data_IF_289010870256
#
_entry.id   IF_289010870256
#
_cell.length_a   1.000
_cell.length_b   1.000
_cell.length_c   1.000
_cell.angle_alpha   90.00
_cell.angle_beta   90.00
_cell.angle_gamma   90.00
#
_symmetry.space_group_name_H-M   'P 1'
#
loop_
_entity.id
_entity.type
_entity.pdbx_description
1 polymer ?
#
# COMPACT_ATOMS: atom_id res chain seq x y z
N UNK A 1 1.58 5.09 -6.96
CA UNK A 1 0.74 4.50 -7.40
C UNK A 1 0.94 4.32 -9.06
N UNK A 2 1.97 4.85 -9.29
CA UNK A 2 2.42 4.89 -10.64
C UNK A 2 3.35 3.30 -10.54
N UNK A 3 3.54 2.80 -9.73
CA UNK A 3 3.80 1.41 -9.70
C UNK A 3 2.63 0.40 -10.12
N UNK A 4 1.49 0.70 -9.58
CA UNK A 4 0.70 -0.30 -9.74
C UNK A 4 -0.29 -0.28 -10.74
N UNK A 5 -0.16 0.89 -11.75
CA UNK A 5 -0.97 1.53 -12.94
C UNK A 5 -0.16 1.41 -13.83
N UNK A 6 -0.74 1.28 -15.32
CA UNK A 6 -0.33 1.71 -16.52
C UNK A 6 -0.05 3.43 -16.99
N UNK A 7 0.43 3.69 -17.99
CA UNK A 7 0.40 5.23 -17.53
C UNK A 7 -0.02 5.25 -19.30
N UNK A 8 0.42 4.59 -20.33
CA UNK A 8 0.18 4.48 -21.33
C UNK A 8 -0.21 2.87 -22.00
N UNK A 9 0.68 2.67 -22.54
CA UNK A 9 0.58 0.51 -22.73
C UNK A 9 0.97 -0.13 -21.87
N UNK A 10 0.63 -0.96 -21.71
CA UNK A 10 1.24 -2.03 -20.74
C UNK A 10 2.68 -2.72 -21.34
N UNK A 11 3.50 -2.74 -20.72
CA UNK A 11 4.85 -2.98 -20.67
C UNK A 11 5.40 -3.84 -19.42
N UNK A 12 5.57 -5.30 -19.98
CA UNK A 12 5.55 -6.21 -18.54
C UNK A 12 7.03 -5.99 -18.25
N UNK A 13 8.11 -5.10 -18.91
CA UNK A 13 9.67 -5.09 -18.40
C UNK A 13 9.31 -3.82 -17.73
N UNK A 14 8.27 -2.66 -17.16
CA UNK A 14 8.55 -1.93 -16.62
C UNK A 14 7.54 -1.75 -15.64
N UNK A 15 6.19 -2.53 -16.01
CA UNK A 15 4.90 -2.38 -15.72
C UNK A 15 4.62 -4.22 -14.58
N UNK A 16 3.75 -3.82 -13.86
CA UNK A 16 3.93 -5.22 -13.05
C UNK A 16 2.81 -6.25 -13.85
N UNK A 17 3.30 -7.68 -13.79
CA UNK A 17 3.28 -8.83 -14.44
C UNK A 17 2.91 -9.81 -13.36
N UNK A 18 2.21 -10.61 -14.01
CA UNK A 18 1.27 -11.73 -13.16
C UNK A 18 3.01 -12.42 -12.27
N UNK A 19 3.62 -12.72 -13.28
CA UNK A 19 5.01 -12.97 -12.99
C UNK A 19 6.03 -12.29 -11.69
N UNK A 20 5.38 -11.33 -11.45
CA UNK A 20 6.06 -10.33 -10.06
C UNK A 20 5.37 -10.76 -8.94
N UNK A 21 4.47 -11.82 -9.22
CA UNK A 21 3.94 -12.32 -7.58
C UNK A 21 4.33 -13.57 -7.42
N UNK A 22 5.26 -13.92 -6.54
CA UNK A 22 4.84 -15.35 -6.29
C UNK A 22 4.46 -16.13 -4.60
N UNK A 23 3.27 -16.30 -5.03
CA UNK A 23 2.62 -17.09 -3.80
C UNK A 23 3.02 -18.58 -3.21
N UNK A 24 3.26 -18.47 -1.94
CA UNK A 24 3.74 -19.44 -0.89
C UNK A 24 2.68 -19.82 0.10
N UNK A 25 2.65 -20.64 1.12
CA UNK A 25 2.26 -21.31 1.67
C UNK A 25 1.22 -20.31 2.74
N UNK A 26 2.18 -19.63 3.25
CA UNK A 26 1.51 -18.56 4.36
C UNK A 26 1.84 -17.41 4.13
N UNK A 27 2.14 -16.98 2.74
CA UNK A 27 2.50 -15.46 2.34
C UNK A 27 2.55 -15.17 0.71
N UNK A 28 2.79 -14.04 0.24
CA UNK A 28 2.52 -14.00 -1.23
C UNK A 28 4.30 -12.82 -1.02
N UNK A 29 4.34 -12.50 -2.43
CA UNK A 29 5.76 -12.35 -2.46
C UNK A 29 5.22 -11.22 -3.55
N UNK A 30 5.18 -10.02 -3.51
CA UNK A 30 5.51 -9.05 -4.76
C UNK A 30 6.53 -8.31 -4.93
N UNK A 31 6.97 -8.44 -5.82
CA UNK A 31 8.84 -7.97 -6.59
C UNK A 31 8.10 -6.80 -7.57
N UNK A 32 8.06 -5.66 -6.71
CA UNK A 32 8.16 -3.92 -7.53
C UNK A 32 9.44 -3.85 -8.33
N UNK A 33 9.21 -4.02 -9.32
CA UNK A 33 10.08 -3.76 -10.78
C UNK A 33 10.61 -2.01 -10.26
N UNK A 34 10.39 -1.40 -9.83
CA UNK A 34 10.46 0.38 -10.29
C UNK A 34 10.11 0.85 -9.03
N UNK A 35 11.17 1.80 -8.46
CA UNK A 35 10.80 2.28 -7.26
C UNK A 35 11.62 4.01 -7.58
N UNK A 36 10.52 4.94 -6.94
CA UNK A 36 10.93 6.32 -6.73
C UNK A 36 12.52 6.92 -6.18
N UNK A 37 13.30 5.96 -5.84
CA UNK A 37 14.11 6.44 -4.90
C UNK A 37 15.83 4.90 -5.13
N UNK A 38 15.17 4.18 -5.84
CA UNK A 38 16.07 3.46 -6.71
C UNK A 38 16.74 3.56 -8.14
N UNK A 39 17.69 4.19 -8.11
CA UNK A 39 18.94 4.83 -8.96
C UNK A 39 19.52 3.73 -9.90
N UNK A 40 19.29 2.37 -9.22
CA UNK A 40 19.72 1.44 -9.74
C UNK A 40 18.71 -0.05 -10.58
N UNK A 41 17.47 0.48 -10.34
CA UNK A 41 16.17 -0.07 -10.57
C UNK A 41 16.41 -1.71 -9.94
N UNK A 42 16.92 -1.96 -8.97
CA UNK A 42 16.82 -2.86 -8.09
C UNK A 42 15.69 -3.67 -8.03
N UNK A 43 14.59 -2.93 -7.76
CA UNK A 43 13.65 -3.30 -7.21
C UNK A 43 13.20 -3.18 -5.37
N UNK A 44 12.00 -3.41 -5.53
CA UNK A 44 11.62 -4.01 -3.75
C UNK A 44 10.58 -4.97 -3.83
N UNK A 45 11.13 -6.15 -2.59
CA UNK A 45 9.93 -7.22 -2.72
C UNK A 45 9.09 -6.77 -1.57
N UNK A 46 7.95 -6.99 -1.60
CA UNK A 46 6.71 -6.88 -0.37
C UNK A 46 6.00 -7.96 -0.16
N UNK A 47 6.69 -8.37 1.25
CA UNK A 47 5.68 -9.93 1.32
C UNK A 47 4.50 -9.61 2.03
N UNK A 48 4.04 -10.28 1.93
CA UNK A 48 2.21 -10.02 1.88
C UNK A 48 1.57 -11.67 3.12
N UNK A 49 1.79 -11.44 3.80
CA UNK A 49 1.32 -12.50 5.33
C UNK A 49 -0.13 -12.73 4.83
N UNK A 50 -0.49 -13.99 5.23
CA UNK A 50 -1.94 -14.72 5.59
C UNK A 50 -2.05 -13.99 7.37
N UNK A 51 -3.25 -13.53 7.26
CA UNK A 51 -3.58 -12.75 8.67
C UNK A 51 -5.31 -13.59 8.62
N UNK A 52 -5.70 -13.56 9.66
CA UNK A 52 -7.14 -13.75 10.54
C UNK A 52 -8.10 -12.82 10.27
N UNK A 53 -7.55 -11.81 9.81
CA UNK A 53 -8.44 -10.54 9.29
C UNK A 53 -9.45 -10.69 8.04
N UNK A 54 -10.32 -10.25 8.52
CA UNK A 54 -11.33 -10.03 7.46
C UNK A 54 -10.98 -9.34 6.10
N UNK A 55 -9.96 -8.17 5.83
CA UNK A 55 -8.93 -8.18 4.87
C UNK A 55 -7.78 -8.52 4.84
N UNK A 56 -7.43 -9.76 4.58
CA UNK A 56 -5.75 -10.65 4.02
C UNK A 56 -5.26 -10.17 2.72
N UNK A 57 -4.62 -9.76 2.97
CA UNK A 57 -3.75 -9.73 1.47
C UNK A 57 -3.53 -10.57 1.06
N UNK A 58 -2.74 -11.55 1.62
CA UNK A 58 -2.51 -12.89 0.97
C UNK A 58 -3.62 -13.37 0.47
N UNK A 59 -4.49 -13.75 1.02
CA UNK A 59 -6.35 -14.42 0.22
C UNK A 59 -6.63 -13.51 -0.61
N UNK A 60 -6.54 -11.92 -0.26
CA UNK A 60 -6.91 -11.32 -1.05
C UNK A 60 -5.97 -11.33 -2.83
N UNK A 61 -5.03 -11.17 -2.69
CA UNK A 61 -4.42 -11.21 -4.32
C UNK A 61 -3.85 -13.20 -4.49
N UNK A 62 -4.39 -14.09 -3.72
CA UNK A 62 -4.34 -15.27 -3.92
C UNK A 62 -5.49 -15.62 -4.66
N UNK A 63 -6.97 -14.96 -4.07
CA UNK A 63 -8.39 -15.16 -5.01
C UNK A 63 -8.41 -14.11 -6.15
N UNK A 64 -7.50 -13.03 -6.31
CA UNK A 64 -7.37 -12.54 -7.71
C UNK A 64 -6.85 -12.89 -8.80
N UNK A 65 -5.93 -13.83 -8.16
CA UNK A 65 -5.10 -14.43 -9.23
C UNK A 65 -5.67 -15.53 -9.79
N UNK A 66 -6.42 -16.45 -8.88
CA UNK A 66 -7.23 -17.45 -9.32
C UNK A 66 -8.21 -17.34 -9.89
N UNK A 67 -8.87 -16.00 -10.20
CA UNK A 67 -10.65 -15.37 -10.87
C UNK A 67 -9.65 -15.01 -11.96
N UNK A 68 -8.15 -14.47 -11.76
CA UNK A 68 -7.75 -14.08 -13.41
C UNK A 68 -7.84 -15.73 -14.29
N UNK A 69 -6.72 -16.64 -13.90
CA UNK A 69 -6.71 -17.72 -14.38
C UNK A 69 -8.20 -18.26 -15.03
N UNK A 70 -9.08 -18.10 -14.07
CA UNK A 70 -10.33 -18.91 -14.64
C UNK A 70 -11.35 -17.86 -15.60
N UNK A 71 -11.05 -16.62 -15.73
CA UNK A 71 -11.79 -15.63 -16.42
C UNK A 71 -11.24 -15.38 -17.82
N UNK A 72 -9.81 -15.75 -18.15
CA UNK A 72 -9.30 -15.80 -19.12
C UNK A 72 -8.79 -16.73 -20.07
N UNK A 73 -9.07 -17.19 -21.32
CA UNK A 73 -8.67 -18.43 -22.12
C UNK A 73 -7.13 -17.76 -23.01
N UNK A 74 -6.81 -16.87 -22.87
CA UNK A 74 -4.96 -17.08 -23.09
C UNK A 74 -4.37 -15.89 -22.13
N UNK A 75 -4.93 -16.24 -20.81
CA UNK A 75 -3.98 -15.77 -19.79
C UNK A 75 -2.53 -16.20 -19.62
N UNK A 76 -1.74 -15.59 -19.55
CA UNK A 76 -0.50 -15.73 -19.77
C UNK A 76 0.30 -15.32 -18.37
N UNK A 77 1.31 -15.59 -17.89
CA UNK A 77 2.16 -14.77 -16.40
C UNK A 77 2.95 -13.62 -17.02
N UNK A 78 3.37 -13.35 -18.01
CA UNK A 78 3.65 -11.69 -19.05
C UNK A 78 2.88 -10.87 -18.87
N UNK A 79 1.01 -11.32 -18.72
CA UNK A 79 -0.34 -10.33 -18.45
C UNK A 79 -0.19 -9.17 -17.44
N UNK A 80 -1.11 -7.81 -17.53
CA UNK A 80 -0.94 -7.11 -16.68
C UNK A 80 -1.18 -7.69 -14.91
N UNK A 81 -0.30 -7.36 -13.92
CA UNK A 81 -0.88 -7.69 -12.92
C UNK A 81 -2.60 -7.37 -12.25
N UNK A 82 -2.57 -5.84 -12.56
CA UNK A 82 -4.19 -5.15 -12.33
C UNK A 82 -4.95 -5.12 -13.23
N UNK A 83 -5.98 -5.80 -13.82
CA UNK A 83 -6.61 -5.69 -15.06
C UNK A 83 -8.24 -4.77 -14.73
N UNK A 84 -8.31 -4.14 -15.18
CA UNK A 84 -9.81 -3.90 -16.01
C UNK A 84 -10.80 -4.85 -16.09
N UNK A 85 -11.81 -4.83 -15.75
CA UNK A 85 -13.18 -5.98 -15.98
C UNK A 85 -12.84 -6.40 -17.60
N UNK A 86 -12.70 -5.16 -18.90
CA UNK A 86 -12.31 -6.22 -20.21
C UNK A 86 -10.85 -6.52 -20.68
N UNK A 87 -10.22 -6.84 -19.10
CA UNK A 87 -9.04 -7.34 -19.15
C UNK A 87 -7.90 -6.25 -19.80
N UNK A 88 -8.42 -5.28 -19.99
CA UNK A 88 -6.90 -3.85 -20.66
C UNK A 88 -6.10 -3.62 -19.16
N UNK A 89 -5.47 -3.49 -18.89
CA UNK A 89 -3.96 -3.16 -17.74
C UNK A 89 -5.23 -1.84 -16.96
N UNK A 90 -5.09 -2.00 -15.94
CA UNK A 90 -5.09 -0.57 -15.27
C UNK A 90 -4.64 0.38 -15.21
N UNK A 91 -5.11 1.25 -15.33
CA UNK A 91 -4.31 2.44 -15.51
C UNK A 91 -4.67 3.62 -14.21
N UNK A 92 -3.96 4.64 -14.13
CA UNK A 92 -3.98 6.13 -13.00
C UNK A 92 -5.69 6.28 -12.89
N UNK A 93 -6.42 6.58 -13.68
CA UNK A 93 -7.61 7.38 -14.05
C UNK A 93 -8.35 6.46 -13.55
N UNK A 94 -8.97 5.48 -14.23
CA UNK A 94 -9.42 4.22 -13.27
C UNK A 94 -9.52 4.02 -12.46
N UNK A 95 -8.41 3.49 -11.96
CA UNK A 95 -7.79 3.34 -10.27
C UNK A 95 -8.71 4.76 -9.56
N UNK A 96 -8.58 5.39 -10.14
CA UNK A 96 -8.82 7.10 -9.11
C UNK A 96 -10.08 7.49 -9.12
N UNK A 97 -10.80 6.71 -10.03
CA UNK A 97 -12.14 6.84 -10.42
C UNK A 97 -13.17 5.69 -9.21
N UNK A 98 -12.06 4.53 -9.61
CA UNK A 98 -12.95 3.31 -8.80
C UNK A 98 -12.93 4.07 -6.92
N UNK A 99 -11.40 4.54 -6.53
CA UNK A 99 -11.19 4.86 -5.56
C UNK A 99 -12.17 5.77 -4.96
N UNK A 100 -12.41 6.77 -5.95
CA UNK A 100 -13.54 7.59 -5.27
C UNK A 100 -15.06 7.08 -5.04
N UNK A 101 -15.57 6.53 -6.15
CA UNK A 101 -16.51 5.81 -6.09
C UNK A 101 -16.77 4.79 -5.09
N UNK A 102 -16.05 3.93 -4.36
CA UNK A 102 -15.83 3.28 -3.27
C UNK A 102 -15.97 4.34 -1.93
N UNK A 103 -15.26 5.66 -1.91
CA UNK A 103 -15.13 6.71 -0.70
C UNK A 103 -16.77 7.49 -0.61
N UNK A 104 -17.42 7.33 -1.65
CA UNK A 104 -18.81 8.60 -2.01
C UNK A 104 -19.74 7.17 -1.35
N UNK A 105 -19.98 6.02 -1.70
CA UNK A 105 -20.22 4.71 -1.39
C UNK A 105 -20.65 5.00 0.72
N UNK A 106 -19.10 5.05 1.20
CA UNK A 106 -18.50 5.00 2.38
C UNK A 106 -18.94 6.30 2.76
N UNK A 107 -19.69 7.49 2.07
CA UNK A 107 -20.09 8.68 3.04
C UNK A 107 -19.18 9.76 2.75
N UNK A 108 -18.06 9.76 2.57
CA UNK A 108 -17.23 10.40 2.52
C UNK A 108 -16.53 11.11 0.92
N UNK A 109 -16.14 12.60 1.14
CA UNK A 109 -16.44 13.27 0.04
C UNK A 109 -15.21 13.23 -0.84
N UNK A 110 -15.54 12.57 -1.75
CA UNK A 110 -14.42 11.68 -2.92
C UNK A 110 -13.43 12.65 -3.06
N UNK A 111 -13.92 13.98 -3.57
CA UNK A 111 -13.28 15.14 -4.35
C UNK A 111 -11.97 15.23 -3.93
N UNK A 112 -11.97 15.62 -2.46
CA UNK A 112 -10.95 15.31 -1.57
C UNK A 112 -9.84 14.18 -1.51
N UNK A 113 -10.06 13.68 -2.35
CA UNK A 113 -8.72 12.39 -2.30
C UNK A 113 -8.33 12.10 -3.33
N UNK A 114 -6.92 11.86 -3.59
CA UNK A 114 -6.46 11.67 -5.00
C UNK A 114 -5.89 10.41 -4.68
N UNK A 115 -4.64 9.79 -5.44
CA UNK A 115 -3.78 9.11 -5.47
C UNK A 115 -2.85 9.51 -4.65
N UNK A 116 -2.28 10.76 -4.14
CA UNK A 116 -2.00 10.79 -2.83
C UNK A 116 -2.25 10.83 -1.69
N UNK A 117 -3.71 11.10 -1.43
CA UNK A 117 -4.36 10.91 -0.68
C UNK A 117 -4.47 9.47 -0.22
N UNK A 118 -4.81 8.43 -1.25
CA UNK A 118 -4.73 7.50 -0.64
C UNK A 118 -2.59 6.52 -0.47
N UNK A 119 -1.87 6.96 -0.50
CA UNK A 119 -0.43 6.82 -0.36
C UNK A 119 -0.20 7.43 1.18
N UNK A 120 -0.83 8.51 1.44
CA UNK A 120 -0.58 8.68 2.76
C UNK A 120 -1.39 8.07 3.89
N UNK A 121 -3.23 7.70 3.55
CA UNK A 121 -3.60 6.96 4.36
C UNK A 121 -2.88 5.45 4.32
N UNK A 122 -1.94 4.68 3.18
CA UNK A 122 -1.30 3.41 3.61
C UNK A 122 -0.17 3.55 4.69
N UNK A 123 0.42 4.73 4.57
CA UNK A 123 1.80 5.14 5.09
C UNK A 123 1.07 5.51 6.34
N UNK A 124 0.18 6.24 6.59
CA UNK A 124 -0.35 6.17 7.71
C UNK A 124 -0.93 5.20 8.86
N UNK A 125 -1.71 4.12 7.83
CA UNK A 125 -1.92 2.98 8.59
C UNK A 125 -0.88 2.53 9.15
N UNK A 126 0.29 1.57 8.30
CA UNK A 126 1.23 1.05 8.58
C UNK A 126 2.15 1.74 9.61
N UNK A 127 2.31 3.01 9.74
CA UNK A 127 2.95 3.74 10.66
C UNK A 127 2.23 3.60 12.27
N UNK A 128 0.56 3.11 12.39
CA UNK A 128 -0.48 3.23 13.51
C UNK A 128 -0.17 2.23 14.05
N UNK A 129 0.21 0.73 13.48
CA UNK A 129 0.94 -0.40 14.37
C UNK A 129 2.87 -0.08 14.18
N UNK A 130 3.40 0.03 14.87
CA UNK A 130 4.29 0.12 15.39
C UNK A 130 5.44 -0.38 14.36
N UNK A 131 5.41 -0.46 12.96
CA UNK A 131 5.94 -0.57 11.72
C UNK A 131 6.56 0.49 11.11
N UNK A 132 6.80 1.67 12.11
CA UNK A 132 7.64 3.16 11.93
C UNK A 132 8.80 2.66 11.57
N UNK A 133 9.83 1.41 12.02
CA UNK A 133 11.15 1.03 11.60
C UNK A 133 11.22 0.09 10.53
N UNK A 134 9.83 -0.82 10.13
CA UNK A 134 10.52 -1.97 8.95
C UNK A 134 9.89 -1.01 7.65
N UNK A 135 9.37 -0.14 7.83
CA UNK A 135 8.43 0.72 6.44
C UNK A 135 10.02 1.73 5.41
N UNK A 136 10.65 1.95 6.92
CA UNK A 136 11.65 3.12 6.10
C UNK A 136 13.06 2.12 5.49
N UNK A 137 13.08 1.12 6.20
CA UNK A 137 14.33 0.23 5.79
C UNK A 137 13.69 -0.87 4.51
N UNK A 138 12.27 -0.64 3.92
CA UNK A 138 12.00 -1.40 3.14
C UNK A 138 10.95 -0.62 1.52
N UNK A 139 10.56 0.42 2.75
CA UNK A 139 9.86 1.03 1.55
C UNK A 139 10.53 1.94 0.72
N UNK A 140 11.73 2.71 1.27
CA UNK A 140 12.34 3.49 0.32
C UNK A 140 11.96 4.81 0.53
N UNK A 141 11.10 4.96 1.51
CA UNK A 141 10.33 6.57 1.77
C UNK A 141 11.55 7.57 3.17
N UNK A 142 11.92 8.86 2.62
CA UNK A 142 12.73 9.95 3.14
C UNK A 142 12.00 9.79 4.61
N UNK A 143 12.46 9.68 5.51
CA UNK A 143 11.99 9.66 6.91
C UNK A 143 11.20 11.04 7.30
N UNK A 144 12.43 12.06 6.57
CA UNK A 144 12.15 13.48 6.68
C UNK A 144 10.44 13.65 6.13
N UNK A 145 10.20 12.79 4.84
CA UNK A 145 8.58 13.18 4.30
C UNK A 145 7.85 12.15 4.86
N UNK A 146 8.35 11.10 5.60
CA UNK A 146 7.46 10.21 6.23
C UNK A 146 7.07 11.22 7.53
N UNK A 147 8.06 12.09 7.93
CA UNK A 147 7.26 12.81 9.61
C UNK A 147 6.37 13.77 9.27
N UNK A 148 6.19 14.42 7.68
CA UNK A 148 4.96 15.43 7.15
C UNK A 148 3.69 14.72 7.40
N UNK A 149 3.62 13.24 6.98
CA UNK A 149 2.72 12.67 6.55
C UNK A 149 1.93 11.73 7.76
N UNK A 150 2.67 11.80 8.72
CA UNK A 150 2.15 11.52 10.46
C UNK A 150 1.21 12.59 10.75
N UNK A 151 0.11 12.64 10.51
CA UNK A 151 -0.74 13.64 11.51
C UNK A 151 -0.97 12.61 12.54
N UNK A 152 0.01 13.50 13.59
CA UNK A 152 -0.27 12.87 14.90
C UNK A 152 -1.33 14.41 15.86
N UNK A 153 -2.38 13.16 15.66
CA UNK A 153 -3.82 13.60 16.79
C UNK A 153 -3.47 14.52 17.53
N UNK A 154 -3.61 15.92 17.34
CA UNK A 154 -3.83 16.67 18.98
C UNK A 154 -4.25 15.84 20.37
N UNK A 155 -5.12 15.01 20.32
CA UNK A 155 -5.27 14.12 21.52
C UNK A 155 -3.96 13.00 21.49
N UNK A 156 -3.26 12.82 20.75
CA UNK A 156 -2.28 11.84 21.21
C UNK A 156 -0.69 12.81 21.87
N UNK A 157 -1.15 14.30 21.25
CA UNK A 157 0.10 15.14 21.28
C UNK A 157 -0.66 15.63 23.24
N UNK A 158 -1.98 15.89 23.24
CA UNK A 158 -2.48 16.03 24.44
C UNK A 158 -1.73 14.79 25.78
N UNK A 159 -2.17 13.85 25.26
CA UNK A 159 -1.68 12.45 26.09
C UNK A 159 -0.13 12.65 26.64
N UNK A 160 -0.08 12.61 25.00
CA UNK A 160 2.10 12.75 25.46
C UNK A 160 2.45 14.15 26.85
N UNK A 161 2.04 15.07 26.76
CA UNK A 161 2.03 16.43 27.40
C UNK A 161 1.24 16.14 28.66
N UNK A 162 0.50 15.38 29.05
CA UNK A 162 -0.40 14.95 30.37
C UNK A 162 0.79 13.64 30.34
N UNK A 163 1.69 13.02 29.89
CA UNK A 163 2.55 12.11 30.89
C UNK A 163 3.58 12.78 31.08
N UNK A 164 3.85 13.61 30.27
CA UNK A 164 5.36 14.36 30.70
C UNK A 164 5.18 15.16 32.18
N UNK A 165 4.19 15.67 32.37
CA UNK A 165 3.19 16.34 33.81
C UNK A 165 3.56 15.63 34.52
N UNK A 166 2.63 14.47 34.49
CA UNK A 166 2.46 13.50 35.84
C UNK A 166 4.29 12.56 35.74
N UNK A 167 5.38 12.86 35.13
CA UNK A 167 6.25 12.39 35.62
C UNK A 167 7.11 12.93 36.75
N UNK A 168 6.58 14.19 37.04
CA UNK A 168 7.11 15.29 38.05
C UNK A 168 7.06 14.87 39.43
N UNK A 169 5.99 13.32 40.01
CA UNK A 169 5.49 13.77 41.02
C UNK A 169 6.06 12.60 41.93
N UNK A 170 7.32 11.84 40.91
CA UNK A 170 7.86 10.54 41.25
C UNK A 170 9.23 11.02 42.26
N UNK A 171 9.63 12.08 42.23
CA UNK A 171 10.65 13.56 42.77
C UNK A 171 10.91 14.06 43.86
N UNK A 172 9.65 13.50 45.00
CA UNK A 172 8.99 14.15 46.47
C UNK A 172 8.99 13.09 47.43
N UNK A 173 9.55 12.07 47.58
CA UNK A 173 9.67 11.00 48.16
C UNK A 173 11.03 10.30 48.14
N UNK A 174 12.09 11.34 48.66
CA UNK A 174 13.43 10.74 49.11
C UNK A 174 13.97 11.93 50.03
#
# INVERSE_FOLDING_TARGET
>A
MKQFTVSKHFDSTVNLSVTDVEILDSYAILHLKTSKTDPFRKGVSIQLHKSDHTICPFSAVQKYIAIRKGREASFCFSDPLFVKENGNALDRDFFIRSLRHVLDICGYNSSLYNGHSFRIGASTSAGSVNIQVILSKHLSVDIRQLCRYIRISNDTIRKAQKSLTLSKKYLSDI
#
